data_IF_673620504017
#
_entry.id   IF_673620504017
#
_cell.length_a   1.000
_cell.length_b   1.000
_cell.length_c   1.000
_cell.angle_alpha   90.00
_cell.angle_beta   90.00
_cell.angle_gamma   90.00
#
_symmetry.space_group_name_H-M   'P 1'
#
loop_
_entity.id
_entity.type
_entity.pdbx_description
1 polymer ?
#
# COMPACT_ATOMS: atom_id res chain seq x y z
N UNK A 1 0.92 -18.78 -8.42
CA UNK A 1 0.33 -18.76 -7.18
C UNK A 1 -0.32 -17.15 -7.02
N UNK A 2 -1.70 -16.51 -6.91
CA UNK A 2 -1.93 -15.17 -7.01
C UNK A 2 -1.37 -14.51 -5.64
N UNK A 3 -1.73 -15.68 -4.83
CA UNK A 3 -1.19 -14.95 -2.54
C UNK A 3 -0.19 -15.41 -3.05
N UNK A 4 1.29 -15.87 -3.55
CA UNK A 4 2.23 -15.54 -3.28
C UNK A 4 2.99 -13.95 -4.05
N UNK A 5 2.16 -13.32 -5.10
CA UNK A 5 2.42 -12.49 -6.04
C UNK A 5 1.79 -11.40 -5.00
N UNK A 6 1.06 -10.99 -4.68
CA UNK A 6 0.07 -10.27 -3.28
C UNK A 6 1.09 -9.87 -2.09
N UNK A 7 1.55 -10.99 -1.47
CA UNK A 7 2.54 -10.88 -0.28
C UNK A 7 3.67 -10.67 -0.62
N UNK A 8 4.31 -10.80 -1.80
CA UNK A 8 5.45 -10.44 -2.43
C UNK A 8 5.72 -9.00 -2.67
N UNK A 9 4.20 -8.57 -3.31
CA UNK A 9 4.71 -7.24 -3.55
C UNK A 9 3.86 -6.16 -2.01
N UNK A 10 3.72 -7.16 -1.31
CA UNK A 10 3.22 -6.20 -0.30
C UNK A 10 4.59 -6.42 0.74
N UNK A 11 5.63 -7.16 0.54
CA UNK A 11 6.67 -6.92 1.59
C UNK A 11 7.65 -6.22 0.54
N UNK A 12 7.49 -5.72 -0.57
CA UNK A 12 8.22 -5.09 -1.07
C UNK A 12 8.26 -3.27 -1.05
N UNK A 13 6.85 -2.82 -0.11
CA UNK A 13 6.43 -1.79 -0.07
C UNK A 13 7.14 -0.99 1.82
N UNK A 14 7.20 -0.01 1.23
CA UNK A 14 7.53 0.60 2.89
C UNK A 14 6.69 0.38 3.97
N UNK A 15 7.21 0.65 5.26
CA UNK A 15 6.59 -0.62 6.08
C UNK A 15 4.76 0.14 6.57
N UNK A 16 4.84 1.48 6.30
CA UNK A 16 3.22 2.27 6.59
C UNK A 16 2.65 2.26 5.54
N UNK A 17 3.18 2.09 3.89
CA UNK A 17 2.18 1.45 3.06
C UNK A 17 2.16 -0.24 3.44
N UNK A 18 2.64 -0.67 3.17
CA UNK A 18 2.66 -2.11 3.14
C UNK A 18 1.54 -2.47 4.27
N UNK A 19 1.84 -1.98 5.16
CA UNK A 19 0.83 -2.01 6.62
C UNK A 19 -0.64 -1.88 6.18
N UNK A 20 -0.76 -0.32 5.67
CA UNK A 20 -1.93 0.04 4.95
C UNK A 20 -2.68 -0.72 4.46
N UNK A 21 -1.86 -1.09 3.08
CA UNK A 21 -2.23 -1.95 2.41
C UNK A 21 -2.37 -3.74 2.69
N UNK A 22 -2.03 -4.15 3.78
CA UNK A 22 -2.22 -5.23 3.95
C UNK A 22 -3.33 -5.16 4.92
N UNK A 23 -4.05 -4.75 6.01
CA UNK A 23 -5.12 -4.61 6.66
C UNK A 23 -6.20 -4.32 5.67
N UNK A 24 -6.13 -4.14 4.08
CA UNK A 24 -7.52 -4.63 3.33
C UNK A 24 -7.45 -5.87 2.71
N UNK A 25 -6.30 -6.58 3.25
CA UNK A 25 -6.72 -8.11 2.82
C UNK A 25 -6.96 -8.68 1.40
N UNK A 26 -5.65 -7.72 0.16
CA UNK A 26 -6.48 -8.00 -0.96
C UNK A 26 -6.30 -9.25 -1.73
N UNK A 27 -7.59 -8.95 -2.39
CA UNK A 27 -7.96 -10.80 -3.13
C UNK A 27 -7.02 -10.48 -4.24
N UNK A 28 -6.61 -9.90 -4.79
CA UNK A 28 -5.82 -9.91 -6.72
C UNK A 28 -4.70 -8.53 -6.07
N UNK A 29 -3.91 -8.98 -7.23
CA UNK A 29 -2.99 -8.18 -7.53
C UNK A 29 -3.70 -6.34 -7.61
N UNK A 30 -3.95 -6.52 -8.47
CA UNK A 30 -4.75 -5.44 -8.79
C UNK A 30 -5.20 -4.52 -7.43
N UNK A 31 -6.37 -4.47 -6.56
CA UNK A 31 -6.61 -4.39 -5.31
C UNK A 31 -4.86 -3.91 -4.57
N UNK A 32 -4.13 -5.10 -4.68
CA UNK A 32 -2.82 -4.72 -3.81
C UNK A 32 -1.70 -3.50 -4.08
N UNK A 33 -2.51 -3.26 -5.40
CA UNK A 33 -1.72 -1.94 -6.19
C UNK A 33 -2.78 -0.99 -6.05
N UNK A 34 -3.59 -0.54 -6.62
CA UNK A 34 -4.73 0.11 -6.06
C UNK A 34 -4.86 0.84 -4.62
N UNK A 35 -4.78 0.06 -3.64
CA UNK A 35 -4.47 0.54 -1.72
C UNK A 35 -3.18 1.15 -1.95
N UNK A 36 -2.05 0.37 -2.56
CA UNK A 36 -0.73 1.05 -2.09
C UNK A 36 -0.65 2.38 -2.81
N UNK A 37 -1.21 2.74 -4.20
CA UNK A 37 -1.57 4.24 -4.64
C UNK A 37 -1.91 5.22 -3.47
N UNK A 38 -3.29 4.23 -3.40
CA UNK A 38 -4.03 5.21 -2.42
C UNK A 38 -3.17 5.83 -0.85
N UNK A 39 -2.90 4.51 -0.40
CA UNK A 39 -1.42 4.85 0.71
C UNK A 39 -0.39 6.00 0.57
N UNK A 40 0.02 5.71 -0.64
CA UNK A 40 1.08 6.66 -0.94
C UNK A 40 1.28 8.04 -1.00
N UNK A 41 -0.47 8.33 -1.97
CA UNK A 41 -1.28 9.76 -2.05
C UNK A 41 -1.49 10.55 -0.94
N UNK A 42 -2.20 9.95 0.43
CA UNK A 42 -2.20 9.77 1.53
C UNK A 42 -0.72 10.53 2.65
N UNK A 43 0.09 9.46 2.35
CA UNK A 43 1.12 10.26 2.86
C UNK A 43 1.72 11.61 2.31
N UNK A 44 2.01 11.44 1.45
CA UNK A 44 2.24 12.48 0.63
C UNK A 44 1.55 14.03 0.58
N UNK A 45 0.22 13.92 0.71
CA UNK A 45 -0.74 14.89 0.96
C UNK A 45 -0.53 15.26 2.30
N UNK A 46 -0.26 14.49 3.90
CA UNK A 46 0.12 14.12 5.07
C UNK A 46 1.32 15.11 5.49
N UNK A 47 2.14 14.63 4.72
CA UNK A 47 3.64 15.52 4.51
C UNK A 47 3.59 16.86 4.20
N UNK A 48 3.42 16.69 2.97
CA UNK A 48 2.38 18.35 2.81
C UNK A 48 1.47 19.54 3.77
N UNK A 49 1.10 18.79 4.37
CA UNK A 49 0.34 19.58 5.68
C UNK A 49 0.94 20.09 6.66
N UNK A 50 1.86 18.97 6.91
CA UNK A 50 2.55 19.22 7.98
C UNK A 50 3.85 19.90 7.98
N UNK A 51 4.12 20.14 6.70
CA UNK A 51 5.15 21.22 6.11
C UNK A 51 4.42 22.69 6.25
N UNK A 52 3.49 22.83 6.85
CA UNK A 52 2.87 24.35 6.44
C UNK A 52 2.40 24.93 7.78
#
# INVERSE_FOLDING_TARGET
DEQVWIHRFIRGLNLDIGGAVWIHCPQTLAEAVEKAYIAEETRGKTQQARDR
#
